data_IF_813080781319
#
_entry.id   IF_813080781319
#
_cell.length_a   1.000
_cell.length_b   1.000
_cell.length_c   1.000
_cell.angle_alpha   90.00
_cell.angle_beta   90.00
_cell.angle_gamma   90.00
#
_symmetry.space_group_name_H-M   'P 1'
#
loop_
_entity.id
_entity.type
_entity.pdbx_description
1 polymer ?
#
# COMPACT_ATOMS: atom_id res chain seq x y z
N UNK A 1 17.48 12.20 9.64
CA UNK A 1 18.08 13.23 9.31
C UNK A 1 19.16 13.40 10.03
N UNK A 2 19.93 13.40 11.55
CA UNK A 2 20.45 13.64 12.57
C UNK A 2 21.79 12.29 12.07
N UNK A 3 21.45 10.82 12.02
CA UNK A 3 22.12 10.05 11.87
C UNK A 3 22.80 10.28 9.96
N UNK A 4 22.44 10.96 9.50
CA UNK A 4 22.96 10.89 8.16
C UNK A 4 24.17 12.28 8.36
N UNK A 5 23.91 13.64 9.08
CA UNK A 5 24.69 14.21 9.05
C UNK A 5 25.80 14.22 9.95
N UNK A 6 25.49 13.19 11.43
CA UNK A 6 26.59 12.50 11.98
C UNK A 6 27.99 11.94 11.44
N UNK A 7 27.28 10.79 10.33
CA UNK A 7 28.25 9.90 9.64
C UNK A 7 28.74 10.87 8.18
N UNK A 8 27.99 11.72 8.12
CA UNK A 8 28.47 12.31 6.96
C UNK A 8 29.98 13.42 7.58
N UNK A 9 29.75 14.05 9.10
CA UNK A 9 30.69 14.37 9.54
C UNK A 9 31.94 13.62 9.96
N UNK A 10 31.76 12.45 10.48
CA UNK A 10 32.78 11.50 10.71
C UNK A 10 33.66 11.08 9.59
N UNK A 11 32.78 11.31 8.07
CA UNK A 11 33.81 10.54 6.87
C UNK A 11 34.28 11.94 6.57
N UNK A 12 33.65 13.18 6.76
CA UNK A 12 34.45 14.23 6.16
C UNK A 12 35.60 14.90 6.88
N UNK A 13 35.61 14.25 8.43
CA UNK A 13 36.86 14.40 9.16
C UNK A 13 38.26 13.09 8.72
N UNK A 14 37.62 12.06 8.62
CA UNK A 14 38.34 10.67 8.27
C UNK A 14 39.07 11.16 7.04
N UNK A 15 38.35 11.31 5.86
CA UNK A 15 38.68 12.17 5.06
C UNK A 15 39.43 12.91 4.20
N UNK A 16 39.79 14.02 5.46
CA UNK A 16 40.04 15.19 5.20
C UNK A 16 39.34 15.84 4.22
N UNK A 17 38.62 15.56 3.93
CA UNK A 17 37.83 16.80 3.01
C UNK A 17 37.48 17.96 3.06
N UNK A 18 38.07 19.31 2.29
CA UNK A 18 38.23 20.57 2.91
C UNK A 18 36.99 21.00 1.22
N UNK A 19 36.93 20.41 0.34
CA UNK A 19 36.38 20.92 -0.86
C UNK A 19 34.51 21.35 -0.24
N UNK A 20 33.96 21.88 -0.90
CA UNK A 20 32.55 21.95 -0.77
C UNK A 20 32.05 20.75 -1.37
N UNK A 21 32.42 20.94 -2.23
CA UNK A 21 32.10 20.18 -4.09
C UNK A 21 32.14 18.49 -3.88
N UNK A 22 33.10 18.35 -3.03
CA UNK A 22 33.44 17.34 -2.58
C UNK A 22 32.55 16.30 -1.40
N UNK A 23 32.57 17.55 -0.46
CA UNK A 23 31.58 17.24 0.73
C UNK A 23 29.92 16.91 0.36
N UNK A 24 29.61 17.76 -0.64
CA UNK A 24 28.40 17.34 -1.02
C UNK A 24 28.11 16.25 -1.98
N UNK A 25 29.36 15.80 -2.83
CA UNK A 25 29.28 14.34 -3.00
C UNK A 25 29.06 13.33 -2.21
N UNK A 26 29.54 13.69 -1.26
CA UNK A 26 30.01 12.56 -0.31
C UNK A 26 28.42 12.48 0.92
N UNK A 27 28.15 13.68 0.42
CA UNK A 27 26.53 13.75 1.07
C UNK A 27 25.67 12.54 -0.04
N UNK A 28 25.77 12.79 -1.10
CA UNK A 28 24.81 12.19 -2.36
C UNK A 28 24.98 10.80 -2.05
N UNK A 29 26.19 10.17 -1.94
CA UNK A 29 26.91 8.75 -1.92
C UNK A 29 25.80 8.66 -0.32
N UNK A 30 26.18 8.96 0.80
CA UNK A 30 26.10 8.83 1.83
C UNK A 30 24.61 9.14 2.15
N UNK A 31 23.58 9.40 1.13
CA UNK A 31 21.66 9.36 1.23
C UNK A 31 21.51 7.96 0.30
N UNK A 32 22.65 7.97 -1.11
CA UNK A 32 21.74 6.83 -1.96
C UNK A 32 22.07 5.35 -0.86
N UNK A 33 23.25 5.06 -0.34
CA UNK A 33 23.64 4.19 0.51
C UNK A 33 22.21 3.83 1.61
N UNK A 34 22.08 4.76 2.15
CA UNK A 34 21.12 4.68 3.21
C UNK A 34 19.72 4.29 2.41
N UNK A 35 19.49 5.13 1.50
CA UNK A 35 18.20 4.55 0.22
C UNK A 35 18.11 3.32 -0.62
N UNK A 36 19.45 3.02 -0.24
CA UNK A 36 19.74 0.77 -0.92
C UNK A 36 19.36 0.47 0.51
N UNK A 37 18.09 -0.02 0.65
CA UNK A 37 17.22 -1.41 1.01
C UNK A 37 17.92 -2.61 0.65
N UNK A 38 18.35 -2.65 -0.85
CA UNK A 38 18.53 -4.14 -1.43
C UNK A 38 17.32 -4.51 -2.64
N UNK A 39 16.87 -5.55 -2.22
CA UNK A 39 16.04 -5.85 -3.05
C UNK A 39 14.61 -5.42 -2.67
N UNK A 40 14.17 -4.54 -3.79
CA UNK A 40 12.95 -3.99 -3.74
C UNK A 40 11.53 -4.69 -4.12
N UNK A 41 11.27 -5.68 -5.03
CA UNK A 41 10.75 -6.07 -5.75
C UNK A 41 9.53 -6.85 -4.99
N UNK A 42 7.96 -6.82 -5.52
CA UNK A 42 7.34 -6.35 -5.14
C UNK A 42 7.02 -8.04 -5.53
N UNK A 43 6.80 -8.83 -4.16
CA UNK A 43 6.55 -10.38 -4.93
C UNK A 43 5.27 -10.93 -5.50
N UNK A 44 4.23 -10.10 -5.35
CA UNK A 44 2.86 -9.93 -5.36
C UNK A 44 2.89 -9.96 -6.90
N UNK A 45 3.47 -9.63 -7.88
CA UNK A 45 3.59 -9.10 -8.81
C UNK A 45 3.95 -10.82 -9.57
N UNK A 46 4.69 -11.45 -9.00
CA UNK A 46 4.88 -12.78 -9.46
C UNK A 46 4.38 -14.01 -9.27
N UNK A 47 3.19 -14.14 -8.57
CA UNK A 47 2.32 -14.83 -7.82
C UNK A 47 1.14 -14.41 -7.57
N UNK A 48 -0.06 -15.28 -7.60
CA UNK A 48 -1.24 -15.30 -7.02
C UNK A 48 -1.01 -14.58 -5.71
N UNK A 49 -1.80 -13.32 -5.53
CA UNK A 49 -1.79 -12.53 -4.67
C UNK A 49 -3.08 -12.04 -4.49
N UNK A 50 -3.20 -11.66 -2.45
CA UNK A 50 -4.33 -10.50 -2.76
C UNK A 50 -3.35 -9.42 -1.26
N UNK A 51 -3.43 -8.36 -1.98
CA UNK A 51 -3.08 -6.98 -1.67
C UNK A 51 -4.15 -6.44 -0.78
N UNK A 52 -4.06 -5.92 0.21
CA UNK A 52 -4.52 -4.92 1.07
C UNK A 52 -4.00 -3.88 1.57
N UNK A 53 -5.11 -2.97 0.81
CA UNK A 53 -3.63 -1.64 0.80
C UNK A 53 -4.45 -0.83 2.27
N UNK A 54 -3.45 -0.50 3.07
CA UNK A 54 -3.79 0.58 4.43
C UNK A 54 -3.37 2.13 4.17
N UNK A 55 -3.96 2.96 5.12
CA UNK A 55 -3.33 3.51 5.36
C UNK A 55 -4.34 4.89 6.10
N UNK A 56 -3.93 6.29 6.17
CA UNK A 56 -5.33 7.29 6.64
C UNK A 56 -6.39 7.79 5.79
N UNK A 57 -6.86 8.14 5.67
CA UNK A 57 -7.79 8.92 4.82
C UNK A 57 -7.21 9.90 4.26
N UNK A 58 -7.46 10.38 3.35
CA UNK A 58 -7.31 11.08 2.11
C UNK A 58 -5.59 11.34 1.38
N UNK A 59 -5.03 10.52 1.92
CA UNK A 59 -3.48 9.59 1.51
C UNK A 59 -3.53 9.25 -0.16
N UNK A 60 -4.51 8.88 -0.18
CA UNK A 60 -4.65 8.66 -1.87
C UNK A 60 -4.62 6.99 -1.74
N UNK A 61 -5.01 6.36 -1.07
CA UNK A 61 -5.44 5.00 -0.95
C UNK A 61 -6.04 4.34 -2.20
N UNK A 62 -7.59 5.14 -2.22
CA UNK A 62 -8.42 4.67 -3.68
C UNK A 62 -7.82 4.79 -4.91
N UNK A 63 -6.99 5.93 -4.79
CA UNK A 63 -6.36 6.48 -6.43
C UNK A 63 -5.11 5.30 -6.48
N UNK A 64 -4.23 5.08 -5.68
CA UNK A 64 -3.33 4.08 -6.02
C UNK A 64 -3.82 2.73 -6.10
N UNK A 65 -4.88 2.13 -5.17
CA UNK A 65 -5.16 0.80 -6.16
C UNK A 65 -5.77 1.40 -7.21
N UNK A 66 -6.65 2.09 -7.87
CA UNK A 66 -6.81 2.14 -8.87
C UNK A 66 -5.90 1.98 -10.29
N UNK A 67 -4.97 2.68 -10.12
CA UNK A 67 -3.18 2.80 -10.20
C UNK A 67 -2.46 1.60 -10.81
N UNK A 68 -2.04 1.09 -9.66
CA UNK A 68 -1.83 -0.36 -9.63
C UNK A 68 -2.83 -1.59 -10.43
N UNK A 69 -4.14 -1.15 -10.05
CA UNK A 69 -4.97 -2.66 -10.63
C UNK A 69 -4.35 -2.07 -12.25
N UNK A 70 -4.28 -1.01 -12.92
CA UNK A 70 -4.26 -0.33 -14.50
C UNK A 70 -2.84 -1.13 -14.65
N UNK A 71 -2.09 -0.55 -13.76
CA UNK A 71 -0.24 -1.06 -14.45
C UNK A 71 -0.59 -3.03 -14.19
N UNK A 72 -1.15 -3.67 -13.13
CA UNK A 72 -1.25 -4.91 -13.38
C UNK A 72 -1.67 -5.42 -14.85
N UNK A 73 -3.35 -4.66 -14.86
CA UNK A 73 -4.07 -5.14 -16.49
C UNK A 73 -3.12 -4.97 -17.19
N UNK A 74 -2.19 -4.14 -17.46
CA UNK A 74 -1.37 -3.72 -18.54
C UNK A 74 -0.31 -5.14 -18.70
N UNK A 75 0.03 -5.60 -18.04
CA UNK A 75 1.17 -6.06 -17.88
C UNK A 75 0.12 -7.60 -18.03
N UNK A 76 -0.88 -7.82 -17.80
CA UNK A 76 -1.70 -9.19 -18.52
C UNK A 76 -2.11 -9.40 -17.30
N UNK A 77 -1.93 -9.28 -16.02
CA UNK A 77 -2.90 -9.76 -14.80
C UNK A 77 -4.25 -9.81 -14.42
N UNK A 78 -4.82 -10.80 -14.46
CA UNK A 78 -6.61 -10.93 -14.47
C UNK A 78 -5.79 -10.05 -12.61
N UNK A 79 -7.33 -9.38 -12.57
CA UNK A 79 -7.11 -8.08 -10.93
C UNK A 79 -8.58 -8.12 -10.80
N UNK A 80 -8.87 -8.36 -9.60
CA UNK A 80 -9.89 -8.06 -8.76
C UNK A 80 -9.94 -7.19 -7.79
N UNK A 81 -10.69 -5.96 -7.53
CA UNK A 81 -10.91 -5.42 -6.69
C UNK A 81 -11.92 -5.20 -5.81
N UNK A 82 -11.36 -5.14 -4.69
CA UNK A 82 -12.45 -5.07 -3.34
C UNK A 82 -12.72 -4.08 -2.12
N UNK A 83 -14.00 -3.18 -2.99
CA UNK A 83 -14.37 -1.89 -2.33
C UNK A 83 -14.71 -2.21 -1.16
N UNK A 84 -13.55 -2.32 -0.13
CA UNK A 84 -13.75 -2.51 1.38
C UNK A 84 -14.05 -1.16 2.75
N UNK A 85 -13.87 0.05 1.90
CA UNK A 85 -14.23 1.38 2.53
C UNK A 85 -15.97 1.65 2.08
N UNK A 86 -15.99 1.08 2.96
CA UNK A 86 -17.97 0.95 3.01
C UNK A 86 -18.69 2.22 3.91
N UNK A 87 -17.19 2.82 4.61
CA UNK A 87 -17.94 4.07 5.27
C UNK A 87 -17.76 5.53 4.48
N UNK A 88 -17.40 5.89 3.47
CA UNK A 88 -17.64 7.10 2.49
C UNK A 88 -17.98 6.17 1.62
N UNK A 89 -19.48 6.94 1.46
CA UNK A 89 -20.08 6.64 -0.41
C UNK A 89 -19.53 6.73 -1.30
N UNK A 90 -18.13 8.11 -1.47
CA UNK A 90 -17.71 8.15 -2.58
C UNK A 90 -16.65 7.40 -2.96
N UNK A 91 -15.77 6.46 -1.94
CA UNK A 91 -14.83 5.55 -2.24
C UNK A 91 -15.31 4.52 -2.97
N UNK A 92 -16.46 3.77 -2.82
CA UNK A 92 -16.90 2.98 -3.69
C UNK A 92 -17.30 3.49 -5.08
N UNK A 93 -18.23 4.68 -5.17
CA UNK A 93 -18.03 5.33 -6.41
C UNK A 93 -16.54 5.71 -7.65
N UNK A 94 -16.16 6.10 -6.33
CA UNK A 94 -14.31 6.35 -6.99
C UNK A 94 -13.67 5.38 -6.88
N UNK A 95 -13.89 4.55 -6.38
CA UNK A 95 -13.01 2.62 -6.74
C UNK A 95 -13.55 2.23 -8.17
N UNK A 96 -15.12 2.52 -8.09
CA UNK A 96 -16.11 1.81 -9.38
C UNK A 96 -15.37 2.30 -10.71
N UNK A 97 -15.40 3.58 -11.10
CA UNK A 97 -14.96 4.33 -12.00
C UNK A 97 -13.28 4.30 -12.27
N UNK A 98 -12.65 3.83 -10.99
CA UNK A 98 -11.29 3.52 -11.64
C UNK A 98 -11.05 1.96 -12.13
N UNK A 99 -11.98 1.28 -11.50
CA UNK A 99 -12.24 -0.46 -11.89
C UNK A 99 -12.54 0.04 -13.89
N UNK A 100 -13.85 0.47 -13.90
CA UNK A 100 -13.77 0.61 -15.14
C UNK A 100 -12.90 1.67 -15.96
N UNK A 101 -12.35 2.35 -15.84
CA UNK A 101 -10.94 2.84 -16.56
C UNK A 101 -10.00 1.58 -16.90
N UNK A 102 -9.70 0.78 -15.89
CA UNK A 102 -8.48 -0.19 -15.85
C UNK A 102 -8.78 -0.88 -16.39
N UNK A 103 -10.39 -1.48 -17.05
CA UNK A 103 -11.10 -2.34 -17.16
C UNK A 103 -10.71 -3.70 -16.56
N UNK A 104 -10.69 -3.63 -15.19
CA UNK A 104 -10.93 -4.17 -13.72
C UNK A 104 -12.29 -4.79 -13.18
N UNK A 105 -12.48 -6.34 -12.69
CA UNK A 105 -13.61 -6.30 -12.37
C UNK A 105 -13.23 -5.60 -10.31
N UNK A 106 -14.31 -5.69 -9.87
CA UNK A 106 -14.48 -4.87 -8.96
C UNK A 106 -15.71 -5.63 -8.23
N UNK A 107 -15.65 -5.87 -7.01
CA UNK A 107 -16.81 -6.59 -5.96
C UNK A 107 -16.85 -5.19 -4.41
N UNK A 108 -18.41 -4.91 -4.27
CA UNK A 108 -18.45 -3.94 -3.71
C UNK A 108 -19.82 -4.64 -2.87
N UNK A 109 -20.37 -3.29 -1.46
CA UNK A 109 -21.51 -3.85 -1.03
C UNK A 109 -22.37 -2.16 -0.97
N UNK A 110 -23.38 -2.37 -0.64
CA UNK A 110 -24.25 -1.20 -0.19
C UNK A 110 -23.80 -0.53 0.86
N UNK A 111 -23.11 1.25 0.84
CA UNK A 111 -23.18 2.14 2.18
C UNK A 111 -23.37 1.36 3.04
N UNK A 112 -22.11 1.24 4.10
CA UNK A 112 -22.56 0.39 5.57
C UNK A 112 -22.09 -0.84 5.61
N UNK A 113 -22.04 -1.35 4.04
CA UNK A 113 -21.93 -2.96 4.38
C UNK A 113 -20.87 -3.32 5.55
N UNK A 114 -20.71 -4.25 6.14
CA UNK A 114 -19.22 -5.05 6.44
C UNK A 114 -18.93 -5.41 5.52
N UNK A 115 -17.29 -4.02 6.14
CA UNK A 115 -15.62 -4.41 5.30
C UNK A 115 -15.43 -6.06 4.78
N UNK A 116 -15.46 -6.90 6.43
CA UNK A 116 -15.18 -8.34 6.06
C UNK A 116 -16.28 -8.92 5.01
N UNK A 117 -17.36 -8.75 4.78
CA UNK A 117 -18.18 -9.99 3.84
C UNK A 117 -17.74 -9.19 2.55
N UNK A 118 -17.55 -8.14 2.08
CA UNK A 118 -17.09 -7.58 0.93
C UNK A 118 -15.79 -8.21 0.34
N UNK A 119 -14.74 -8.29 1.54
CA UNK A 119 -13.44 -9.07 1.59
C UNK A 119 -14.02 -10.66 0.86
N UNK A 120 -14.69 -11.15 1.73
CA UNK A 120 -14.99 -12.37 1.64
C UNK A 120 -15.68 -12.65 -0.21
N UNK A 121 -16.63 -11.93 -0.27
CA UNK A 121 -17.40 -12.25 -1.74
C UNK A 121 -16.04 -11.82 -2.67
N UNK A 122 -15.32 -11.05 -2.38
CA UNK A 122 -14.36 -10.56 -3.46
C UNK A 122 -13.18 -11.94 -3.61
N UNK A 123 -12.68 -12.48 -2.54
CA UNK A 123 -12.06 -13.73 -2.50
C UNK A 123 -12.90 -14.48 -3.11
N UNK A 124 -13.84 -15.18 -2.92
CA UNK A 124 -14.67 -16.01 -3.84
C UNK A 124 -15.00 -15.79 -5.28
N UNK A 125 -14.71 -14.30 -5.87
CA UNK A 125 -15.04 -14.15 -6.77
C UNK A 125 -13.83 -14.08 -7.37
N UNK A 126 -12.94 -13.94 -7.11
CA UNK A 126 -11.28 -14.01 -7.10
C UNK A 126 -11.06 -15.54 -7.88
N UNK A 127 -11.25 -16.13 -6.91
CA UNK A 127 -11.18 -17.65 -6.58
C UNK A 127 -11.70 -18.38 -7.96
N UNK A 128 -13.23 -17.99 -8.44
CA UNK A 128 -14.57 -18.26 -9.47
C UNK A 128 -13.83 -17.76 -11.02
N UNK A 129 -13.22 -16.50 -10.63
CA UNK A 129 -12.19 -16.25 -12.40
C UNK A 129 -11.28 -16.07 -12.38
N UNK A 130 -9.87 -17.02 -11.70
CA UNK A 130 -8.95 -17.60 -11.59
C UNK A 130 -8.15 -16.01 -11.52
N UNK A 131 -8.18 -15.11 -10.78
CA UNK A 131 -7.61 -13.89 -10.91
C UNK A 131 -6.01 -13.75 -10.29
N UNK A 132 -5.17 -13.41 -10.87
CA UNK A 132 -3.50 -13.42 -10.23
C UNK A 132 -3.76 -12.18 -9.55
N UNK A 133 -4.67 -11.15 -9.43
CA UNK A 133 -4.29 -10.28 -7.94
C UNK A 133 -5.96 -9.65 -7.40
N UNK A 134 -5.71 -9.95 -6.20
CA UNK A 134 -7.27 -9.37 -5.27
C UNK A 134 -6.96 -7.92 -4.74
N UNK A 135 -6.95 -7.04 -5.19
CA UNK A 135 -6.37 -5.83 -4.45
C UNK A 135 -7.84 -5.49 -3.43
N UNK A 136 -7.64 -4.61 -2.12
CA UNK A 136 -8.44 -4.40 -1.18
C UNK A 136 -8.23 -3.18 -0.96
N UNK A 137 -9.51 -2.05 -1.75
CA UNK A 137 -9.26 -1.01 -0.82
C UNK A 137 -9.82 -0.91 -0.01
N UNK A 138 -9.46 -0.53 1.58
CA UNK A 138 -9.66 -0.16 3.02
C UNK A 138 -10.09 1.12 3.30
N UNK A 139 -11.22 1.16 4.64
CA UNK A 139 -10.88 2.48 5.22
C UNK A 139 -10.19 2.89 6.41
N UNK A 140 -10.21 4.09 6.15
CA UNK A 140 -8.47 4.65 6.61
C UNK A 140 -8.80 6.36 8.11
N UNK A 141 -10.11 5.50 8.80
CA UNK A 141 -10.53 6.12 10.06
C UNK A 141 -9.65 6.04 10.93
N UNK A 142 -8.47 6.83 11.28
CA UNK A 142 -7.70 6.87 12.30
C UNK A 142 -7.84 7.51 13.90
N UNK A 143 -8.59 8.85 13.32
CA UNK A 143 -9.40 8.76 14.62
C UNK A 143 -9.88 7.96 15.32
N UNK A 144 -10.42 7.12 15.13
CA UNK A 144 -11.11 6.20 15.72
C UNK A 144 -10.17 4.50 15.15
N UNK A 145 -9.08 4.58 15.56
CA UNK A 145 -7.69 3.65 15.72
C UNK A 145 -8.45 2.76 16.06
N UNK A 146 -9.44 2.06 17.27
CA UNK A 146 -9.40 0.72 18.18
C UNK A 146 -10.33 -0.12 16.63
N UNK A 147 -10.96 0.68 16.54
CA UNK A 147 -12.48 0.11 15.53
C UNK A 147 -11.54 -0.63 13.91
N UNK A 148 -10.34 0.64 13.40
CA UNK A 148 -9.94 0.72 12.73
C UNK A 148 -9.21 -0.66 12.46
N UNK A 149 -8.39 -0.84 13.65
CA UNK A 149 -7.20 -1.58 13.59
C UNK A 149 -8.40 -3.39 13.89
N UNK A 150 -9.78 -3.28 14.66
CA UNK A 150 -10.66 -3.90 15.08
C UNK A 150 -10.68 -4.95 13.65
N UNK A 151 -11.18 -3.79 12.54
CA UNK A 151 -11.93 -4.12 11.10
C UNK A 151 -10.63 -5.01 10.28
N UNK A 152 -9.81 -3.96 10.22
CA UNK A 152 -8.39 -4.65 9.53
C UNK A 152 -7.50 -5.83 9.67
N UNK A 153 -8.01 -6.14 10.94
CA UNK A 153 -7.07 -7.74 11.67
C UNK A 153 -8.66 -8.51 11.52
N UNK A 154 -9.69 -8.37 11.59
CA UNK A 154 -10.90 -9.09 10.58
C UNK A 154 -11.23 -9.22 9.23
N UNK A 155 -10.46 -8.17 8.48
CA UNK A 155 -10.49 -8.43 6.80
C UNK A 155 -9.27 -9.52 6.80
N UNK A 156 -8.04 -9.44 7.59
CA UNK A 156 -6.99 -9.66 7.49
C UNK A 156 -7.32 -11.40 7.68
N UNK A 157 -7.91 -11.89 8.46
CA UNK A 157 -8.09 -13.39 9.28
C UNK A 157 -8.80 -13.98 8.32
N UNK A 158 -9.85 -13.01 7.44
CA UNK A 158 -10.35 -13.86 6.34
C UNK A 158 -9.82 -14.12 5.19
N UNK A 159 -9.15 -13.58 4.75
CA UNK A 159 -7.98 -13.39 3.40
C UNK A 159 -6.94 -14.59 4.23
N UNK A 160 -6.33 -14.74 4.95
CA UNK A 160 -5.55 -15.56 5.59
C UNK A 160 -6.45 -17.13 5.63
N UNK A 161 -7.94 -16.65 5.66
CA UNK A 161 -8.33 -18.22 6.60
C UNK A 161 -9.46 -18.65 5.01
N UNK A 162 -9.56 -17.99 3.97
CA UNK A 162 -10.65 -18.09 2.83
C UNK A 162 -9.69 -18.14 1.76
N UNK A 163 -8.69 -17.74 1.76
CA UNK A 163 -7.48 -17.89 0.41
C UNK A 163 -5.68 -18.19 0.68
N UNK A 164 -6.17 -18.89 1.85
CA UNK A 164 -4.51 -19.73 1.73
C UNK A 164 -3.65 -20.06 0.93
N UNK A 165 -3.86 -20.17 -0.26
CA UNK A 165 -3.07 -20.45 -1.42
C UNK A 165 -2.72 -19.13 -2.18
N UNK A 166 -2.95 -17.74 -2.00
CA UNK A 166 -2.78 -16.51 -2.15
C UNK A 166 -1.35 -15.74 -1.37
N UNK A 167 -0.74 -15.47 -2.22
CA UNK A 167 0.29 -14.70 -0.84
C UNK A 167 -0.08 -13.39 -0.55
N UNK A 168 -0.32 -13.43 0.51
CA UNK A 168 -1.10 -11.79 1.40
C UNK A 168 0.20 -11.05 1.65
N UNK A 169 0.37 -9.86 0.89
CA UNK A 169 0.82 -8.66 0.81
C UNK A 169 0.04 -7.51 1.83
N UNK A 170 0.84 -6.75 2.70
CA UNK A 170 0.04 -5.50 3.20
C UNK A 170 0.75 -3.91 2.25
N UNK A 171 0.16 -3.28 2.05
CA UNK A 171 0.67 -1.98 1.65
C UNK A 171 0.50 -0.54 2.27
N UNK A 172 1.19 -0.21 2.98
CA UNK A 172 1.00 1.00 3.46
C UNK A 172 0.98 1.92 2.78
N UNK A 173 -0.19 2.77 2.31
CA UNK A 173 0.03 4.72 1.56
C UNK A 173 0.09 5.58 2.52
N UNK A 174 1.13 6.22 1.92
CA UNK A 174 1.52 7.57 3.09
C UNK A 174 1.67 8.61 2.07
N UNK A 175 1.47 9.59 2.51
CA UNK A 175 1.53 11.09 1.86
C UNK A 175 3.21 11.39 2.18
N UNK A 176 4.03 11.45 0.87
CA UNK A 176 5.12 12.00 1.02
C UNK A 176 5.67 13.82 1.20
N UNK A 177 4.92 14.54 1.29
CA UNK A 177 4.40 15.73 1.68
C UNK A 177 4.85 15.96 3.23
N UNK A 178 4.20 14.93 4.10
CA UNK A 178 3.98 14.71 5.49
C UNK A 178 5.07 15.26 6.26
N UNK A 179 6.09 14.57 5.54
CA UNK A 179 7.51 14.32 6.46
C UNK A 179 7.20 13.26 7.37
N UNK A 180 7.95 13.57 8.30
CA UNK A 180 8.30 12.52 9.68
C UNK A 180 6.84 12.46 10.10
N UNK A 181 5.88 12.98 9.63
CA UNK A 181 4.66 12.29 10.02
C UNK A 181 4.00 10.92 9.50
N UNK A 182 4.54 10.90 7.99
CA UNK A 182 4.64 9.66 7.57
C UNK A 182 4.78 8.48 8.05
N UNK A 183 5.99 8.84 8.59
CA UNK A 183 6.53 7.34 9.33
C UNK A 183 5.63 7.30 10.70
N UNK A 184 5.12 8.47 11.38
CA UNK A 184 4.65 8.00 12.48
C UNK A 184 3.01 7.07 12.06
N UNK A 185 2.69 7.83 11.15
CA UNK A 185 1.64 7.11 10.97
C UNK A 185 1.58 5.61 10.50
N UNK A 186 2.92 5.02 9.80
CA UNK A 186 3.10 4.03 9.55
C UNK A 186 3.54 3.02 10.44
N UNK A 187 3.94 3.54 11.80
CA UNK A 187 4.41 3.20 13.35
C UNK A 187 2.43 2.83 13.76
N UNK A 188 2.19 3.20 13.00
CA UNK A 188 -0.16 2.98 13.84
C UNK A 188 -0.48 2.04 13.39
N UNK A 189 -0.28 1.67 12.33
CA UNK A 189 -0.43 0.07 11.24
C UNK A 189 0.11 -0.98 11.83
#
# INVERSE_FOLDING_TARGET
TTKIIDHLKERVAEEHITDPAECKQLLIESIKKQMDVGDTAYEFENRKSVVLVIGVNGVGKTTSVGKLAGLLKDQGKKVVLAAADTFRAAAGEQLTEWAHRAGVDIIGGQNGADPASIVYDAVAAAKARNADVLICDTAGRLHNKKNLMEELHKIYRILEKEYPEAYLETLVVLDGTTGQNALQQARQF
#
